data_IF_292829166730
#
_entry.id   IF_292829166730
#
_cell.length_a   1.000
_cell.length_b   1.000
_cell.length_c   1.000
_cell.angle_alpha   90.00
_cell.angle_beta   90.00
_cell.angle_gamma   90.00
#
_symmetry.space_group_name_H-M   'P 1'
#
loop_
_entity.id
_entity.type
_entity.pdbx_description
1 polymer ?
#
# COMPACT_ATOMS: atom_id res chain seq x y z
N UNK A 1 3.95 -11.03 -5.99
CA UNK A 1 2.77 -10.31 -5.45
C UNK A 1 2.81 -8.95 -5.47
N UNK A 2 3.15 -8.57 -6.37
CA UNK A 2 2.96 -6.52 -6.75
C UNK A 2 1.74 -5.89 -5.90
N UNK A 3 2.01 -5.26 -4.99
CA UNK A 3 0.93 -4.51 -4.45
C UNK A 3 0.63 -3.81 -5.74
N UNK A 4 -0.14 -3.58 -6.49
CA UNK A 4 -1.08 -2.81 -7.70
C UNK A 4 -0.26 -1.46 -7.95
N UNK A 5 0.91 -0.90 -6.85
CA UNK A 5 1.15 0.53 -7.30
C UNK A 5 2.49 0.49 -7.72
N UNK A 6 2.88 1.24 -8.79
CA UNK A 6 3.91 1.05 -9.64
C UNK A 6 4.67 2.22 -8.87
N UNK A 7 6.14 2.09 -8.87
CA UNK A 7 7.24 2.62 -8.59
C UNK A 7 6.94 3.86 -9.10
N UNK A 8 6.49 4.95 -10.08
CA UNK A 8 6.73 6.23 -10.50
C UNK A 8 5.19 6.89 -10.06
N UNK A 9 4.63 6.52 -9.62
CA UNK A 9 2.85 6.38 -9.07
C UNK A 9 2.94 7.35 -7.36
N UNK A 10 2.82 8.44 -7.65
CA UNK A 10 2.39 8.95 -6.36
C UNK A 10 0.89 8.73 -6.08
N UNK A 11 -0.04 8.15 -5.53
CA UNK A 11 -1.58 8.31 -5.10
C UNK A 11 -1.70 8.75 -3.78
N UNK A 12 -3.04 9.08 -3.82
CA UNK A 12 -3.56 10.14 -2.37
C UNK A 12 -3.98 8.60 -1.55
N UNK A 13 -4.46 8.92 -0.20
CA UNK A 13 -4.30 8.26 0.83
C UNK A 13 -5.89 7.53 0.47
N UNK A 14 -6.62 8.39 -0.09
CA UNK A 14 -8.28 7.01 -0.78
C UNK A 14 -7.43 6.29 -1.50
N UNK A 15 -7.08 6.43 -2.31
CA UNK A 15 -6.20 5.65 -3.32
C UNK A 15 -5.93 4.77 -3.29
N UNK A 16 -4.57 4.90 -1.99
CA UNK A 16 -3.78 3.98 -1.97
C UNK A 16 -4.81 2.73 -0.52
N UNK A 17 -6.20 3.70 -0.12
CA UNK A 17 -6.67 2.24 0.95
C UNK A 17 -7.65 1.48 -0.36
N UNK A 18 -7.75 1.82 -1.46
CA UNK A 18 -8.65 1.69 -2.36
C UNK A 18 -7.75 0.17 -2.72
N UNK A 19 -6.61 0.58 -3.38
CA UNK A 19 -5.38 -0.17 -3.86
C UNK A 19 -5.35 -1.54 -3.14
N UNK A 20 -4.62 -1.29 -1.58
CA UNK A 20 -4.05 -2.15 -0.89
C UNK A 20 -5.48 -3.01 -0.69
N UNK A 21 -6.91 -2.85 -0.72
CA UNK A 21 -8.06 -3.84 -0.68
C UNK A 21 -8.08 -4.40 -2.05
N UNK A 22 -8.51 -4.29 -2.79
CA UNK A 22 -8.42 -4.64 -4.39
C UNK A 22 -7.20 -5.65 -4.99
N UNK A 23 -5.89 -4.87 -4.39
CA UNK A 23 -4.74 -5.86 -4.88
C UNK A 23 -4.52 -7.04 -3.80
N UNK A 24 -4.97 -7.05 -2.63
CA UNK A 24 -4.86 -7.91 -1.45
C UNK A 24 -6.47 -9.24 -1.94
N UNK A 25 -7.27 -8.81 -2.40
CA UNK A 25 -8.76 -9.08 -2.71
C UNK A 25 -8.65 -10.22 -4.04
N UNK A 26 -7.83 -9.74 -4.98
CA UNK A 26 -7.20 -10.59 -6.11
C UNK A 26 -6.17 -11.64 -5.58
N UNK A 27 -5.98 -11.60 -4.28
CA UNK A 27 -5.17 -13.02 -4.15
C UNK A 27 -5.93 -13.68 -3.06
N UNK A 28 -6.80 -13.22 -2.95
CA UNK A 28 -7.82 -14.38 -2.12
C UNK A 28 -8.04 -13.39 -0.83
N UNK A 29 -7.46 -12.50 -0.39
CA UNK A 29 -7.55 -12.15 1.23
C UNK A 29 -8.81 -10.82 1.08
N UNK A 30 -9.91 -10.59 1.63
CA UNK A 30 -10.45 -10.03 1.28
C UNK A 30 -10.56 -8.91 2.49
N UNK A 31 -10.59 -7.76 3.26
CA UNK A 31 -10.77 -6.98 4.60
C UNK A 31 -11.08 -5.62 4.56
N UNK A 32 -11.54 -5.24 5.39
CA UNK A 32 -12.26 -3.77 5.73
C UNK A 32 -11.52 -2.90 6.22
N UNK A 33 -11.82 -1.86 6.30
CA UNK A 33 -10.89 -0.53 6.44
C UNK A 33 -9.80 -0.40 7.76
N UNK A 34 -10.44 -0.86 8.85
CA UNK A 34 -9.43 -1.00 9.80
C UNK A 34 -8.44 -2.27 9.75
N UNK A 35 -8.52 -3.22 8.73
CA UNK A 35 -7.23 -4.04 8.51
C UNK A 35 -6.55 -3.45 7.50
N UNK A 36 -6.69 -2.54 6.55
CA UNK A 36 -6.43 -1.69 5.50
C UNK A 36 -5.33 -0.87 6.44
N UNK A 37 -5.89 -0.27 7.17
CA UNK A 37 -5.37 0.39 8.17
C UNK A 37 -3.79 0.37 8.58
N UNK A 38 -4.17 -0.92 9.41
CA UNK A 38 -2.88 -1.80 10.05
C UNK A 38 -1.94 -2.14 8.65
N UNK A 39 -2.70 -2.69 7.45
CA UNK A 39 -1.77 -3.08 6.33
C UNK A 39 -0.93 -1.58 6.18
N UNK A 40 -1.34 -0.98 5.89
CA UNK A 40 -1.04 0.39 5.49
C UNK A 40 0.46 0.98 6.88
N UNK A 41 0.58 0.57 7.88
CA UNK A 41 1.18 1.07 8.67
C UNK A 41 2.02 -0.02 9.08
N UNK A 42 1.71 -1.51 8.80
CA UNK A 42 2.71 -2.50 8.17
C UNK A 42 3.98 -2.26 7.31
N UNK A 43 3.13 -2.06 6.14
CA UNK A 43 3.46 -1.65 4.90
C UNK A 43 4.85 -0.45 4.96
N UNK A 44 4.04 0.54 5.72
CA UNK A 44 5.17 1.81 6.04
C UNK A 44 6.53 1.52 6.95
N UNK A 45 6.21 0.69 7.73
CA UNK A 45 7.21 0.11 8.86
C UNK A 45 8.20 -1.06 8.27
N UNK A 46 7.83 -1.29 7.16
CA UNK A 46 8.69 -2.16 6.93
C UNK A 46 9.58 -1.20 5.08
N UNK A 47 8.85 -0.44 4.92
CA UNK A 47 9.73 0.64 4.03
C UNK A 47 9.09 0.71 2.79
N UNK A 48 8.15 -0.41 2.34
CA UNK A 48 7.40 -0.88 1.14
C UNK A 48 6.64 0.25 1.02
N UNK A 49 6.65 1.24 1.49
CA UNK A 49 5.88 2.14 1.00
C UNK A 49 6.31 3.61 1.38
N UNK A 50 6.16 4.80 0.87
CA UNK A 50 7.14 5.90 1.35
C UNK A 50 5.58 6.86 1.69
N UNK A 51 5.74 7.40 2.51
CA UNK A 51 4.97 8.83 2.49
C UNK A 51 5.53 10.08 2.02
N UNK A 52 5.16 11.04 1.61
CA UNK A 52 5.82 12.11 0.91
C UNK A 52 4.77 13.11 0.99
N UNK A 53 4.65 13.90 1.85
CA UNK A 53 3.27 14.87 2.45
C UNK A 53 1.68 14.02 2.26
N UNK A 54 1.24 14.03 1.18
CA UNK A 54 -0.28 13.58 1.58
C UNK A 54 -0.35 12.73 0.62
N UNK A 55 1.00 12.18 -0.09
CA UNK A 55 1.09 11.36 -1.32
C UNK A 55 1.45 10.13 -0.47
N UNK A 56 1.30 8.90 -1.05
CA UNK A 56 2.20 7.53 -0.94
C UNK A 56 2.78 7.26 -2.14
N UNK A 57 3.95 6.27 -2.16
CA UNK A 57 4.51 5.93 -3.16
C UNK A 57 4.96 4.24 -3.31
N UNK A 58 5.23 3.54 -3.87
CA UNK A 58 5.96 1.95 -3.57
C UNK A 58 7.51 2.35 -3.50
N UNK A 59 8.23 1.78 -2.91
CA UNK A 59 9.67 1.77 -2.55
C UNK A 59 10.67 0.71 -3.00
N UNK A 60 10.94 0.28 -3.98
CA UNK A 60 11.68 -1.15 -4.88
C UNK A 60 12.44 -1.26 -3.74
N UNK A 61 13.49 -0.29 -3.55
CA UNK A 61 14.86 -0.09 -2.46
C UNK A 61 14.66 -0.88 -0.85
N UNK A 62 13.11 -1.16 -0.86
CA UNK A 62 13.34 -2.25 0.48
C UNK A 62 14.01 -3.26 0.72
N UNK A 63 14.36 -3.61 1.97
CA UNK A 63 15.08 -4.44 2.19
C UNK A 63 14.26 -5.47 3.32
N UNK A 64 14.36 -6.68 3.44
CA UNK A 64 12.58 -7.15 4.18
C UNK A 64 13.55 -8.81 4.25
#
# INVERSE_FOLDING_TARGET
MAIGLSEIEQVSYNSLIDKLQKSYALGGFSFGTNKTKLLEVFLENKRMILKEDKCYRFNPDFHY
#
